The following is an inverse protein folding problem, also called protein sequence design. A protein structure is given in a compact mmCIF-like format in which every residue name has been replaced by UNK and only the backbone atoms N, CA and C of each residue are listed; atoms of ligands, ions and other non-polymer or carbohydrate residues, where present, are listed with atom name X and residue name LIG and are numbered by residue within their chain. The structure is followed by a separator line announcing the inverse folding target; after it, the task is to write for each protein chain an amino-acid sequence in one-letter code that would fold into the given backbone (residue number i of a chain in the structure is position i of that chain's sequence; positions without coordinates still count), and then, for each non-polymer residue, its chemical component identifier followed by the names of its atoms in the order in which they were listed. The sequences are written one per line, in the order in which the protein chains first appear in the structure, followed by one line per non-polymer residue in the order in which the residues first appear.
data_IF_731261351836
#
_entry.id   IF_731261351836
#
_cell.length_a   1.000
_cell.length_b   1.000
_cell.length_c   1.000
_cell.angle_alpha   90.00
_cell.angle_beta   90.00
_cell.angle_gamma   90.00
#
_symmetry.space_group_name_H-M   'P 1'
#
loop_
_entity.id
_entity.type
_entity.pdbx_description
1 polymer ?
#
# COMPACT_ATOMS: atom_id res chain seq x y z
N UNK A 1 6.91 -38.67 -45.02
CA UNK A 1 8.29 -37.83 -44.80
C UNK A 1 8.88 -38.85 -43.64
N UNK A 2 10.17 -39.08 -43.81
CA UNK A 2 10.59 -39.90 -42.52
C UNK A 2 11.31 -39.20 -41.36
N UNK A 3 10.84 -40.76 -40.22
CA UNK A 3 11.07 -40.01 -38.52
C UNK A 3 12.37 -40.04 -38.44
N UNK A 4 12.73 -38.58 -37.53
CA UNK A 4 14.44 -38.47 -37.36
C UNK A 4 14.91 -39.80 -36.71
N UNK A 5 15.78 -40.29 -36.97
CA UNK A 5 16.19 -41.75 -36.61
C UNK A 5 16.86 -41.49 -35.03
N UNK A 6 16.49 -41.99 -33.94
CA UNK A 6 16.55 -42.32 -32.55
C UNK A 6 18.03 -42.00 -32.43
N UNK A 7 19.28 -42.51 -33.30
CA UNK A 7 20.46 -42.23 -32.84
C UNK A 7 20.90 -40.96 -33.19
N UNK A 8 20.15 -40.03 -34.27
CA UNK A 8 20.78 -38.23 -34.06
C UNK A 8 20.07 -37.99 -33.08
N UNK A 9 18.67 -38.01 -32.40
CA UNK A 9 17.95 -37.58 -31.02
C UNK A 9 19.21 -38.19 -30.15
N UNK A 10 19.77 -39.03 -29.81
CA UNK A 10 21.00 -39.54 -29.03
C UNK A 10 21.91 -38.68 -28.77
N UNK A 11 22.57 -38.45 -30.03
CA UNK A 11 23.59 -37.18 -30.48
C UNK A 11 23.28 -36.32 -30.07
N UNK A 12 22.48 -35.51 -30.64
CA UNK A 12 22.04 -34.31 -29.62
C UNK A 12 22.06 -33.75 -28.51
N UNK A 13 21.64 -34.88 -27.72
CA UNK A 13 20.83 -35.15 -26.24
C UNK A 13 22.46 -34.86 -25.77
N UNK A 14 23.43 -35.82 -26.03
CA UNK A 14 24.86 -36.17 -25.77
C UNK A 14 25.23 -34.45 -25.81
N UNK A 15 24.91 -33.93 -27.10
CA UNK A 15 25.87 -32.60 -27.56
C UNK A 15 25.17 -31.49 -26.24
N UNK A 16 24.17 -31.48 -26.13
CA UNK A 16 23.14 -30.32 -25.08
C UNK A 16 23.43 -31.19 -23.61
N UNK A 17 24.01 -31.65 -23.30
CA UNK A 17 24.08 -32.58 -22.21
C UNK A 17 25.58 -32.07 -21.44
N UNK A 18 26.63 -31.58 -22.39
CA UNK A 18 28.08 -30.84 -22.48
C UNK A 18 27.57 -29.91 -21.92
N UNK A 19 28.10 -29.21 -20.44
CA UNK A 19 27.38 -28.26 -20.38
C UNK A 19 28.77 -27.41 -20.71
N UNK A 20 30.02 -27.62 -22.15
CA UNK A 20 30.42 -27.31 -22.80
C UNK A 20 29.85 -26.57 -23.63
N UNK A 21 30.13 -24.80 -23.17
CA UNK A 21 29.91 -24.03 -24.56
C UNK A 21 29.34 -24.31 -25.62
N UNK A 22 30.95 -24.49 -26.46
CA UNK A 22 30.92 -24.64 -28.00
C UNK A 22 29.67 -25.55 -28.44
N UNK A 23 29.62 -27.00 -27.64
CA UNK A 23 29.10 -27.86 -28.25
C UNK A 23 27.29 -27.79 -27.52
N UNK A 24 27.41 -27.06 -26.24
CA UNK A 24 25.67 -26.79 -26.30
C UNK A 24 25.21 -25.86 -27.15
N UNK A 25 26.11 -24.70 -27.16
CA UNK A 25 25.66 -23.74 -28.59
C UNK A 25 25.40 -24.23 -29.84
N UNK A 26 26.17 -25.18 -30.21
CA UNK A 26 25.84 -26.03 -31.72
C UNK A 26 24.68 -26.82 -31.85
N UNK A 27 24.83 -27.44 -30.47
CA UNK A 27 23.10 -28.60 -30.58
C UNK A 27 22.08 -27.69 -30.05
N UNK A 28 22.03 -26.32 -29.04
CA UNK A 28 20.67 -25.92 -29.36
C UNK A 28 20.29 -25.28 -30.63
N UNK A 29 21.47 -24.80 -31.20
CA UNK A 29 21.36 -23.90 -32.94
C UNK A 29 20.64 -25.06 -33.78
N UNK A 30 21.71 -26.71 -33.86
CA UNK A 30 20.75 -27.20 -34.53
C UNK A 30 19.26 -28.06 -34.41
N UNK A 31 18.95 -27.92 -32.74
CA UNK A 31 17.79 -28.03 -32.81
C UNK A 31 16.75 -27.20 -32.87
N UNK A 32 16.83 -25.77 -33.27
CA UNK A 32 16.37 -24.70 -33.61
C UNK A 32 15.86 -25.09 -35.20
N UNK A 33 17.05 -25.57 -35.91
CA UNK A 33 17.06 -25.29 -37.16
C UNK A 33 15.92 -26.37 -37.72
N UNK A 34 15.88 -27.35 -37.07
CA UNK A 34 15.63 -29.07 -37.30
C UNK A 34 13.91 -28.26 -36.86
N UNK A 35 13.78 -28.23 -35.67
CA UNK A 35 12.46 -27.36 -35.61
C UNK A 35 11.66 -26.65 -36.25
N UNK A 36 11.86 -25.93 -37.01
CA UNK A 36 12.05 -24.54 -37.64
C UNK A 36 11.64 -25.42 -38.95
N UNK A 37 12.52 -25.82 -39.37
CA UNK A 37 12.19 -26.27 -41.06
C UNK A 37 12.06 -27.85 -41.61
N UNK A 38 11.71 -28.60 -40.12
CA UNK A 38 10.93 -29.58 -40.61
C UNK A 38 9.50 -30.26 -40.00
N UNK A 39 8.75 -30.27 -40.09
CA UNK A 39 7.29 -30.63 -39.84
C UNK A 39 7.29 -31.89 -38.85
N UNK A 40 8.44 -32.97 -39.65
CA UNK A 40 8.10 -34.47 -39.24
C UNK A 40 9.16 -34.40 -38.22
N UNK A 41 9.60 -33.49 -37.86
CA UNK A 41 10.97 -33.81 -36.30
C UNK A 41 10.83 -32.69 -35.69
N UNK A 42 9.94 -31.70 -35.90
CA UNK A 42 9.80 -30.79 -34.79
C UNK A 42 9.12 -30.88 -33.54
N UNK A 43 7.96 -32.39 -33.48
CA UNK A 43 7.81 -32.41 -32.16
C UNK A 43 8.92 -33.07 -31.46
N UNK A 44 9.64 -33.71 -31.97
CA UNK A 44 10.90 -34.20 -31.28
C UNK A 44 11.96 -33.41 -30.76
N UNK A 45 12.50 -32.44 -31.43
CA UNK A 45 13.22 -31.72 -31.44
C UNK A 45 12.58 -30.10 -30.05
N UNK A 46 11.32 -30.07 -30.18
CA UNK A 46 10.41 -29.45 -29.10
C UNK A 46 10.20 -29.72 -27.73
N UNK A 47 10.13 -31.31 -27.67
CA UNK A 47 10.24 -31.66 -26.21
C UNK A 47 11.70 -31.74 -25.71
N UNK A 48 12.54 -31.98 -26.57
CA UNK A 48 14.04 -31.92 -26.25
C UNK A 48 14.29 -30.30 -25.70
N UNK A 49 13.95 -29.65 -26.54
CA UNK A 49 14.37 -27.87 -26.22
C UNK A 49 13.19 -27.90 -24.73
N UNK A 50 12.40 -28.58 -24.70
CA UNK A 50 11.56 -27.78 -23.36
C UNK A 50 11.75 -28.94 -21.93
N UNK A 51 12.15 -30.12 -22.19
CA UNK A 51 13.12 -31.08 -21.47
C UNK A 51 14.78 -29.77 -21.03
N UNK A 52 15.23 -29.37 -21.56
CA UNK A 52 16.37 -28.48 -21.24
C UNK A 52 15.89 -27.34 -20.36
N UNK A 53 14.90 -26.33 -20.72
CA UNK A 53 14.24 -25.52 -20.33
C UNK A 53 13.86 -25.76 -18.60
N UNK A 54 13.72 -26.80 -18.26
CA UNK A 54 13.73 -27.26 -16.49
C UNK A 54 14.50 -27.94 -16.02
N UNK A 55 15.78 -28.27 -17.10
CA UNK A 55 17.24 -28.75 -16.41
C UNK A 55 17.84 -28.21 -15.05
N UNK A 56 18.11 -29.22 -14.33
CA UNK A 56 18.89 -28.53 -12.65
C UNK A 56 19.93 -27.69 -13.60
N UNK A 57 20.59 -27.50 -14.38
CA UNK A 57 21.95 -26.58 -14.78
C UNK A 57 21.34 -25.60 -15.52
N UNK A 58 21.74 -24.38 -14.62
CA UNK A 58 21.49 -22.95 -15.03
C UNK A 58 21.71 -22.64 -16.52
N UNK A 59 23.63 -22.89 -16.57
CA UNK A 59 23.54 -22.54 -18.26
C UNK A 59 23.39 -23.70 -19.24
N UNK A 60 22.48 -24.51 -18.94
CA UNK A 60 21.80 -25.17 -19.89
C UNK A 60 20.19 -24.61 -19.75
N UNK A 61 19.81 -24.40 -18.87
CA UNK A 61 18.42 -24.17 -18.45
C UNK A 61 18.37 -22.70 -19.39
N UNK A 62 19.06 -21.92 -18.85
CA UNK A 62 18.68 -19.83 -19.66
C UNK A 62 18.83 -19.80 -20.90
N UNK A 63 19.92 -20.55 -21.80
CA UNK A 63 19.57 -20.68 -23.06
C UNK A 63 18.85 -21.16 -23.85
N UNK A 64 18.25 -22.12 -23.45
CA UNK A 64 17.16 -22.89 -24.15
C UNK A 64 15.81 -22.14 -23.49
N UNK A 65 15.68 -21.68 -22.93
CA UNK A 65 14.60 -20.74 -22.57
C UNK A 65 14.85 -19.61 -23.49
N UNK A 66 15.65 -18.98 -23.29
CA UNK A 66 15.88 -17.73 -24.58
C UNK A 66 15.82 -18.29 -25.80
N UNK A 67 16.03 -19.65 -26.39
CA UNK A 67 15.95 -20.11 -27.47
C UNK A 67 14.44 -20.40 -28.12
N UNK A 68 13.60 -21.28 -27.02
CA UNK A 68 12.06 -21.86 -27.24
C UNK A 68 11.19 -20.23 -27.03
N UNK A 69 11.57 -19.25 -26.39
CA UNK A 69 10.45 -18.13 -26.51
C UNK A 69 10.95 -17.25 -27.99
N UNK A 70 12.16 -17.31 -28.03
CA UNK A 70 12.82 -16.51 -29.33
C UNK A 70 11.62 -17.37 -30.53
N UNK A 71 11.90 -18.60 -30.96
CA UNK A 71 11.14 -19.60 -31.64
C UNK A 71 9.67 -19.01 -31.43
N UNK A 72 9.06 -19.42 -30.37
CA UNK A 72 7.89 -19.17 -30.13
C UNK A 72 7.37 -17.50 -30.54
N UNK A 73 8.13 -16.19 -30.64
CA UNK A 73 8.08 -15.11 -30.99
C UNK A 73 7.98 -15.08 -32.83
N UNK A 74 8.08 -16.28 -33.36
CA UNK A 74 8.62 -16.16 -34.80
C UNK A 74 9.76 -15.62 -35.89
N UNK A 75 11.08 -15.83 -34.74
CA UNK A 75 11.98 -14.86 -34.50
C UNK A 75 12.92 -16.30 -35.63
N UNK A 76 13.27 -15.95 -36.92
CA UNK A 76 14.05 -16.87 -37.58
C UNK A 76 12.95 -17.60 -38.39
N UNK A 77 11.89 -17.64 -38.16
CA UNK A 77 10.74 -18.63 -39.01
C UNK A 77 10.42 -18.24 -40.07
N UNK A 78 10.40 -18.44 -41.08
CA UNK A 78 9.74 -18.99 -42.78
C UNK A 78 8.18 -18.86 -42.61
N UNK A 79 7.73 -20.07 -41.88
CA UNK A 79 6.35 -20.08 -41.89
C UNK A 79 5.67 -20.24 -40.82
N UNK A 80 4.11 -19.02 -41.14
CA UNK A 80 3.38 -19.02 -39.72
C UNK A 80 3.14 -20.50 -39.10
N UNK A 81 2.70 -21.42 -39.59
CA UNK A 81 2.11 -22.45 -39.19
C UNK A 81 2.96 -23.23 -38.42
N UNK A 82 4.39 -23.30 -38.51
CA UNK A 82 5.15 -23.80 -37.64
C UNK A 82 5.73 -22.50 -36.22
N UNK A 83 5.13 -21.71 -36.42
CA UNK A 83 5.32 -20.74 -35.25
C UNK A 83 4.08 -21.05 -34.00
N UNK A 84 2.99 -20.78 -34.78
CA UNK A 84 1.93 -21.47 -34.15
C UNK A 84 1.77 -22.33 -33.44
N UNK A 85 2.16 -23.82 -33.98
CA UNK A 85 2.70 -25.31 -33.35
C UNK A 85 3.79 -24.95 -32.39
N UNK A 86 4.69 -24.20 -32.51
CA UNK A 86 6.03 -24.03 -31.49
C UNK A 86 5.22 -23.10 -30.30
N UNK A 87 4.52 -22.44 -30.53
CA UNK A 87 4.06 -21.31 -29.56
C UNK A 87 2.90 -22.22 -28.56
N UNK A 88 2.09 -22.83 -28.89
CA UNK A 88 1.39 -23.97 -28.48
C UNK A 88 1.83 -24.72 -27.95
N UNK A 89 3.00 -25.09 -27.98
CA UNK A 89 3.55 -26.42 -27.33
C UNK A 89 4.10 -26.44 -26.18
N UNK A 90 5.13 -24.90 -26.41
CA UNK A 90 5.37 -24.23 -25.59
C UNK A 90 4.47 -23.59 -24.43
N UNK A 91 3.72 -22.99 -24.82
CA UNK A 91 2.06 -22.28 -23.97
C UNK A 91 1.78 -24.02 -22.94
N UNK A 92 1.67 -24.98 -23.75
CA UNK A 92 1.06 -26.34 -23.50
C UNK A 92 2.51 -26.45 -22.02
N UNK A 93 3.21 -27.03 -21.96
CA UNK A 93 4.29 -27.27 -21.50
C UNK A 93 4.83 -25.92 -20.31
N UNK A 94 4.40 -25.27 -20.29
CA UNK A 94 4.62 -24.17 -19.35
C UNK A 94 3.62 -24.01 -18.53
N UNK A 95 2.48 -24.17 -19.00
CA UNK A 95 0.97 -24.53 -18.46
C UNK A 95 1.60 -25.93 -16.94
N UNK A 96 2.08 -27.08 -17.70
CA UNK A 96 1.97 -28.43 -17.15
C UNK A 96 3.16 -27.88 -15.82
N UNK A 97 4.24 -27.30 -16.29
CA UNK A 97 5.23 -26.92 -15.46
C UNK A 97 5.14 -25.98 -14.59
N UNK A 98 3.90 -24.86 -14.10
CA UNK A 98 3.68 -24.41 -13.60
C UNK A 98 2.68 -24.90 -12.82
N UNK A 99 2.05 -25.66 -13.12
CA UNK A 99 1.07 -26.72 -11.94
C UNK A 99 2.17 -27.62 -11.50
N UNK A 100 2.93 -28.40 -11.74
CA UNK A 100 4.11 -29.05 -11.34
C UNK A 100 5.08 -27.78 -10.08
N UNK A 101 5.18 -26.18 -10.13
CA UNK A 101 5.99 -25.55 -9.79
C UNK A 101 5.18 -25.52 -8.45
N UNK A 102 3.61 -24.87 -8.56
CA UNK A 102 3.07 -24.72 -7.56
C UNK A 102 2.95 -25.61 -6.22
N UNK A 103 2.88 -26.81 -7.19
CA UNK A 103 2.96 -27.82 -5.81
C UNK A 103 4.32 -28.63 -5.00
N UNK A 104 5.03 -27.57 -5.78
CA UNK A 104 6.69 -28.17 -5.55
C UNK A 104 6.78 -28.10 -3.93
N UNK A 105 7.58 -28.87 -3.26
CA UNK A 105 7.70 -28.48 -1.45
C UNK A 105 9.06 -27.77 -0.75
N UNK A 106 9.70 -27.65 -2.52
CA UNK A 106 11.66 -26.76 -2.31
C UNK A 106 11.09 -25.88 -3.42
N UNK A 107 11.83 -24.79 -2.46
CA UNK A 107 12.45 -23.95 -3.54
C UNK A 107 12.88 -24.03 -4.99
N UNK A 108 14.17 -25.01 -4.69
CA UNK A 108 14.81 -24.58 -5.68
C UNK A 108 13.59 -25.73 -7.11
N UNK A 109 13.10 -26.64 -6.63
CA UNK A 109 12.21 -27.27 -7.86
C UNK A 109 11.57 -26.02 -8.27
N UNK A 110 10.73 -25.22 -7.04
CA UNK A 110 9.88 -24.51 -8.24
C UNK A 110 10.88 -23.22 -8.93
N UNK A 111 12.08 -22.82 -8.57
CA UNK A 111 13.10 -21.97 -8.89
C UNK A 111 13.35 -22.41 -10.44
N UNK A 112 13.18 -24.03 -10.40
CA UNK A 112 13.38 -24.39 -12.10
C UNK A 112 12.96 -24.74 -12.71
N UNK A 113 11.42 -24.63 -12.37
CA UNK A 113 10.37 -24.83 -13.08
C UNK A 113 9.59 -23.41 -13.84
N UNK A 114 9.14 -22.65 -13.22
CA UNK A 114 9.20 -21.15 -13.41
C UNK A 114 9.69 -20.38 -14.58
N UNK A 115 11.19 -20.44 -14.40
CA UNK A 115 11.56 -19.74 -15.90
C UNK A 115 11.04 -19.32 -17.08
N UNK A 116 10.68 -20.44 -17.38
CA UNK A 116 10.21 -20.75 -19.24
C UNK A 116 8.47 -19.98 -18.79
N UNK A 117 7.88 -20.19 -18.15
CA UNK A 117 6.35 -19.74 -17.84
C UNK A 117 6.55 -17.94 -17.65
N UNK A 118 7.35 -17.36 -16.70
CA UNK A 118 7.28 -16.30 -16.70
C UNK A 118 8.20 -15.45 -18.00
N UNK A 119 8.97 -16.45 -18.81
CA UNK A 119 9.44 -15.75 -19.72
C UNK A 119 8.64 -15.86 -20.93
N UNK A 120 7.63 -16.72 -21.12
CA UNK A 120 6.66 -16.39 -21.92
C UNK A 120 5.66 -15.49 -21.83
N UNK A 121 5.24 -14.99 -20.25
CA UNK A 121 4.32 -14.24 -19.77
C UNK A 121 4.65 -12.73 -20.61
N UNK A 122 6.04 -12.57 -20.75
CA UNK A 122 6.67 -10.93 -21.28
C UNK A 122 6.19 -11.13 -22.91
N UNK A 123 5.31 -12.23 -23.20
CA UNK A 123 4.87 -12.05 -24.77
C UNK A 123 3.52 -12.34 -25.06
N UNK A 124 2.96 -12.96 -23.92
CA UNK A 124 1.61 -13.52 -24.00
C UNK A 124 0.86 -12.78 -22.43
N UNK A 125 0.79 -12.09 -22.16
CA UNK A 125 0.77 -11.39 -20.89
C UNK A 125 -0.82 -11.56 -20.09
N UNK A 126 -1.73 -12.75 -20.94
CA UNK A 126 -2.67 -13.33 -20.79
C UNK A 126 -2.28 -14.54 -19.60
N UNK A 127 -1.24 -15.31 -19.71
CA UNK A 127 -0.89 -15.98 -18.95
C UNK A 127 -0.87 -15.91 -17.31
N UNK A 128 -0.55 -14.40 -17.31
CA UNK A 128 0.20 -13.99 -15.70
C UNK A 128 -1.45 -14.16 -14.80
N UNK A 129 -2.73 -14.20 -15.28
CA UNK A 129 -4.11 -14.61 -14.84
C UNK A 129 -4.42 -16.14 -14.21
N UNK A 130 -2.99 -16.87 -14.91
CA UNK A 130 -3.45 -18.19 -14.42
C UNK A 130 -2.80 -18.23 -13.18
N UNK A 131 -0.93 -17.77 -13.36
CA UNK A 131 0.06 -17.34 -12.18
C UNK A 131 -0.55 -16.81 -11.08
N UNK A 132 -1.62 -15.66 -11.09
CA UNK A 132 -2.03 -15.27 -10.05
C UNK A 132 -3.37 -16.53 -9.53
N UNK A 133 -3.97 -16.53 -10.41
CA UNK A 133 -5.29 -17.53 -10.22
C UNK A 133 -4.68 -18.84 -8.93
N UNK A 134 -3.69 -19.54 -9.47
CA UNK A 134 -2.94 -20.44 -8.77
C UNK A 134 -2.49 -20.20 -7.85
N UNK A 135 -1.93 -19.09 -6.93
CA UNK A 135 -0.81 -18.57 -6.48
C UNK A 135 -1.45 -18.90 -4.73
N UNK A 136 -2.47 -18.65 -4.73
CA UNK A 136 -3.48 -18.86 -3.12
C UNK A 136 -3.14 -20.19 -2.50
N UNK A 137 -3.34 -21.42 -3.74
CA UNK A 137 -3.33 -22.56 -3.33
C UNK A 137 -2.20 -23.23 -3.80
N UNK A 138 -1.09 -22.47 -3.79
CA UNK A 138 0.32 -23.07 -4.22
C UNK A 138 1.30 -23.22 -3.10
N UNK A 139 2.18 -24.55 -3.06
CA UNK A 139 2.92 -24.91 -1.65
C UNK A 139 3.87 -23.23 -1.29
N UNK A 140 4.11 -23.10 0.35
CA UNK A 140 4.67 -22.27 0.75
C UNK A 140 6.14 -21.81 -0.08
N UNK A 141 7.27 -23.03 -0.50
CA UNK A 141 8.09 -22.76 -0.98
C UNK A 141 7.56 -22.40 -2.56
N UNK A 142 6.87 -22.69 -3.45
CA UNK A 142 6.62 -22.02 -4.79
C UNK A 142 5.96 -20.46 -4.65
N UNK A 143 5.13 -20.31 -3.30
CA UNK A 143 4.95 -19.13 -2.80
C UNK A 143 6.04 -18.37 -2.62
N UNK A 144 6.58 -18.38 -2.22
CA UNK A 144 8.48 -17.73 -1.85
C UNK A 144 9.44 -17.36 -3.14
N UNK A 145 9.04 -18.64 -4.00
CA UNK A 145 9.87 -18.39 -5.30
C UNK A 145 9.20 -17.41 -6.36
N UNK A 146 7.73 -17.45 -6.33
CA UNK A 146 6.61 -16.22 -6.97
C UNK A 146 7.09 -14.75 -6.63
N UNK A 147 7.08 -15.04 -5.08
CA UNK A 147 6.99 -13.39 -4.72
C UNK A 147 8.34 -13.00 -5.12
N UNK A 148 9.48 -13.89 -5.17
CA UNK A 148 10.81 -13.47 -5.40
C UNK A 148 10.94 -13.02 -6.83
N UNK A 149 10.42 -14.17 -7.49
CA UNK A 149 10.56 -13.64 -8.93
C UNK A 149 9.55 -12.88 -10.03
N UNK A 150 8.11 -12.23 -9.38
CA UNK A 150 7.42 -11.80 -9.66
C UNK A 150 7.76 -10.22 -10.08
N UNK A 151 8.44 -9.55 -9.43
CA UNK A 151 8.92 -8.26 -9.41
C UNK A 151 9.65 -7.73 -11.03
N UNK A 152 10.60 -8.64 -11.31
CA UNK A 152 11.53 -8.59 -12.16
C UNK A 152 10.41 -9.38 -13.25
N UNK A 153 9.60 -9.76 -13.55
CA UNK A 153 8.70 -10.08 -14.66
C UNK A 153 8.03 -8.81 -15.36
N UNK A 154 7.23 -8.36 -14.25
CA UNK A 154 6.48 -7.32 -14.09
C UNK A 154 6.98 -6.09 -14.66
N UNK A 155 8.16 -5.70 -14.55
CA UNK A 155 8.82 -4.35 -14.75
C UNK A 155 9.30 -4.49 -16.43
N UNK A 156 9.13 -5.94 -17.03
CA UNK A 156 9.64 -6.02 -18.23
C UNK A 156 7.92 -6.33 -18.92
N UNK A 157 7.06 -6.67 -18.50
CA UNK A 157 5.67 -6.06 -19.06
C UNK A 157 4.73 -4.74 -19.20
N UNK A 158 4.30 -4.94 -20.61
CA UNK A 158 3.66 -3.67 -20.82
C UNK A 158 2.74 -2.79 -19.76
N UNK A 159 2.69 -1.69 -19.41
CA UNK A 159 1.51 -1.92 -18.17
C UNK A 159 0.11 -1.79 -18.27
N UNK A 160 -0.30 -1.44 -19.62
CA UNK A 160 -1.85 -1.78 -19.78
C UNK A 160 -2.08 -3.68 -19.50
N UNK A 161 -1.09 -4.50 -20.05
CA UNK A 161 -1.19 -5.98 -20.20
C UNK A 161 -1.57 -6.12 -18.79
N UNK A 162 -0.86 -5.81 -17.77
CA UNK A 162 -0.56 -6.15 -16.12
C UNK A 162 -1.89 -5.54 -15.41
N UNK A 163 -2.43 -4.12 -16.32
CA UNK A 163 -3.25 -3.76 -15.27
C UNK A 163 -4.35 -4.26 -15.65
N UNK A 164 -4.95 -5.04 -17.05
CA UNK A 164 -6.24 -5.67 -17.10
C UNK A 164 -6.11 -7.12 -16.57
N UNK A 165 -4.82 -7.59 -16.57
CA UNK A 165 -5.53 -9.15 -15.43
C UNK A 165 -5.54 -8.62 -14.59
N UNK A 166 -4.66 -7.42 -13.30
CA UNK A 166 -5.27 -7.16 -12.14
C UNK A 166 -6.75 -6.84 -12.02
N UNK A 167 -7.26 -5.94 -13.09
CA UNK A 167 -8.66 -5.69 -13.35
C UNK A 167 -9.63 -7.05 -13.30
N UNK A 168 -9.30 -8.34 -13.67
CA UNK A 168 -9.55 -9.02 -14.00
C UNK A 168 -9.91 -9.77 -12.45
N UNK A 169 -8.52 -10.07 -11.66
CA UNK A 169 -9.00 -10.73 -10.38
C UNK A 169 -9.16 -9.80 -9.34
N UNK A 170 -9.16 -8.32 -9.52
CA UNK A 170 -9.40 -8.14 -8.53
C UNK A 170 -11.20 -7.32 -8.74
N UNK A 171 -11.70 -7.38 -9.81
CA UNK A 171 -13.56 -7.51 -9.83
C UNK A 171 -14.00 -8.40 -9.72
N UNK A 172 -13.22 -9.34 -9.50
CA UNK A 172 -14.01 -11.14 -9.00
C UNK A 172 -15.28 -11.44 -9.98
N UNK A 173 -14.95 -12.12 -11.02
CA UNK A 173 -16.36 -13.00 -11.63
C UNK A 173 -17.24 -13.56 -10.42
N UNK A 174 -18.21 -13.12 -10.32
CA UNK A 174 -19.84 -13.58 -9.54
C UNK A 174 -19.53 -15.33 -8.95
N UNK A 175 -18.38 -15.79 -9.61
CA UNK A 175 -18.99 -17.78 -10.04
C UNK A 175 -17.19 -17.66 -10.09
N UNK A 176 -16.37 -17.11 -9.91
CA UNK A 176 -14.60 -18.26 -10.01
C UNK A 176 -13.96 -17.63 -8.73
N UNK A 177 -13.73 -18.99 -8.47
CA UNK A 177 -12.84 -19.35 -6.92
C UNK A 177 -12.98 -18.55 -5.74
N UNK A 178 -12.61 -18.59 -4.36
CA UNK A 178 -12.87 -17.58 -3.22
C UNK A 178 -12.51 -16.74 -3.46
N UNK A 179 -13.08 -15.52 -2.80
CA UNK A 179 -12.76 -14.13 -2.87
C UNK A 179 -10.97 -14.06 -2.59
N UNK A 180 -10.27 -13.07 -3.39
CA UNK A 180 -9.67 -12.50 -3.01
C UNK A 180 -9.38 -12.44 -1.31
N UNK A 181 -8.13 -12.90 -1.01
CA UNK A 181 -8.50 -13.11 0.49
C UNK A 181 -7.66 -11.93 0.84
N UNK A 182 -8.34 -11.14 1.87
CA UNK A 182 -8.22 -9.98 2.19
C UNK A 182 -6.96 -9.27 2.27
N UNK A 183 -5.91 -10.17 2.11
CA UNK A 183 -4.51 -9.78 1.76
C UNK A 183 -3.51 -11.15 1.33
N UNK A 184 -4.51 -11.24 -0.30
CA UNK A 184 -3.34 -11.78 -1.26
C UNK A 184 -2.01 -10.84 -1.53
N UNK A 185 -1.06 -11.43 -1.40
CA UNK A 185 0.34 -10.92 -1.72
C UNK A 185 0.92 -10.46 -3.13
N UNK A 186 -0.08 -11.39 -3.88
CA UNK A 186 0.77 -11.06 -5.22
C UNK A 186 0.11 -10.24 -5.71
N UNK A 187 -1.26 -9.97 -5.83
CA UNK A 187 -1.74 -8.53 -6.37
C UNK A 187 -1.20 -7.05 -5.79
N UNK A 188 -1.54 -7.48 -3.94
CA UNK A 188 -0.34 -6.50 -3.69
C UNK A 188 0.53 -5.69 -3.94
N UNK A 189 1.88 -7.03 -4.26
CA UNK A 189 3.22 -6.64 -4.78
C UNK A 189 2.97 -6.03 -6.15
N UNK A 190 1.91 -6.58 -6.78
CA UNK A 190 1.68 -5.82 -8.65
C UNK A 190 1.61 -4.53 -8.48
N UNK A 191 0.91 -4.28 -7.55
CA UNK A 191 0.36 -2.94 -7.23
C UNK A 191 1.72 -1.80 -7.25
N UNK A 192 2.86 -2.63 -5.63
CA UNK A 192 3.84 -1.76 -5.76
C UNK A 192 4.77 -1.41 -6.87
N UNK A 193 4.43 -2.59 -7.39
CA UNK A 193 5.09 -2.37 -8.47
C UNK A 193 5.32 -1.56 -9.78
N UNK A 194 3.89 -1.40 -10.01
CA UNK A 194 2.85 -0.43 -11.04
C UNK A 194 2.85 0.74 -10.67
N UNK A 195 2.94 1.04 -9.06
CA UNK A 195 3.14 2.43 -8.53
C UNK A 195 4.46 2.92 -8.75
N UNK A 196 5.65 2.38 -7.97
CA UNK A 196 6.89 2.42 -8.02
C UNK A 196 7.47 2.87 -9.72
N UNK A 197 6.73 1.79 -10.50
CA UNK A 197 6.68 2.36 -12.09
C UNK A 197 6.37 3.33 -12.50
N UNK A 198 5.61 3.86 -12.35
CA UNK A 198 5.05 5.13 -12.62
C UNK A 198 5.29 6.26 -11.60
N UNK A 199 5.84 6.21 -9.96
CA UNK A 199 6.69 6.93 -9.74
C UNK A 199 8.22 7.20 -10.55
N UNK A 200 8.36 6.41 -11.20
CA UNK A 200 9.64 6.40 -11.66
C UNK A 200 10.15 7.24 -12.87
N UNK A 201 9.00 7.47 -13.66
CA UNK A 201 9.03 7.61 -15.00
C UNK A 201 8.23 9.32 -15.01
N UNK A 202 7.67 9.92 -13.65
CA UNK A 202 6.98 10.61 -13.09
C UNK A 202 5.46 10.78 -13.92
N UNK A 203 4.87 9.62 -14.06
CA UNK A 203 3.69 9.19 -14.51
C UNK A 203 2.75 8.99 -13.48
N UNK A 204 1.60 8.75 -14.14
CA UNK A 204 0.15 8.10 -12.98
C UNK A 204 -0.34 7.19 -13.70
N UNK A 205 -1.07 6.22 -12.84
CA UNK A 205 -1.28 5.19 -12.88
C UNK A 205 -2.79 4.94 -13.49
N UNK A 206 -2.85 4.04 -14.32
CA UNK A 206 -4.49 3.96 -15.10
C UNK A 206 -5.47 4.53 -14.29
N UNK A 207 -6.34 5.28 -14.82
CA UNK A 207 -7.27 5.03 -13.70
C UNK A 207 -8.58 3.79 -13.61
N UNK A 208 -8.58 3.46 -14.33
CA UNK A 208 -9.28 1.97 -14.53
C UNK A 208 -8.39 0.67 -13.42
N UNK A 209 -7.67 1.06 -12.67
CA UNK A 209 -6.60 0.90 -12.05
C UNK A 209 -7.08 1.00 -10.61
N UNK A 210 -7.28 2.73 -10.47
CA UNK A 210 -7.29 3.32 -9.34
C UNK A 210 -9.21 3.09 -8.62
N UNK A 211 -9.72 3.06 -9.93
CA UNK A 211 -11.65 2.87 -9.72
C UNK A 211 -11.42 1.22 -9.30
N UNK A 212 -10.49 0.33 -9.67
CA UNK A 212 -10.43 -1.43 -9.25
C UNK A 212 -10.40 -1.65 -8.02
N UNK A 213 -8.89 -0.84 -7.67
CA UNK A 213 -8.68 -1.16 -6.24
C UNK A 213 -9.70 -0.06 -5.03
N UNK A 214 -10.16 0.92 -5.29
CA UNK A 214 -11.45 1.35 -4.52
C UNK A 214 -12.34 0.49 -4.68
N UNK A 215 -12.77 -0.09 -5.92
CA UNK A 215 -14.09 -0.99 -5.35
C UNK A 215 -13.72 -2.03 -4.65
N UNK A 216 -12.46 -2.77 -4.83
CA UNK A 216 -12.00 -3.61 -4.05
C UNK A 216 -12.34 -3.34 -2.64
N UNK A 217 -11.36 -2.30 -2.04
CA UNK A 217 -11.22 -1.45 -0.67
C UNK A 217 -12.56 -1.47 -0.44
N UNK A 218 -13.53 -0.99 -0.98
CA UNK A 218 -15.18 -1.01 -0.69
C UNK A 218 -15.88 -2.23 -0.42
N UNK A 219 -15.36 -3.17 -0.88
CA UNK A 219 -15.84 -4.75 -0.80
C UNK A 219 -15.07 -4.90 0.29
N UNK A 220 -14.30 -5.07 0.50
CA UNK A 220 -13.18 -5.53 1.93
C UNK A 220 -13.37 -4.70 2.97
N UNK A 221 -14.04 -3.78 2.70
CA UNK A 221 -14.51 -2.94 4.13
C UNK A 221 -12.88 -2.18 4.78
N UNK A 222 -12.88 -2.62 5.64
CA UNK A 222 -11.80 -2.52 6.93
C UNK A 222 -10.50 -3.11 6.64
N UNK A 223 -10.35 -3.98 6.19
CA UNK A 223 -9.34 -5.18 5.56
C UNK A 223 -9.20 -4.85 4.14
N UNK A 224 -9.20 -3.55 3.35
CA UNK A 224 -8.84 -3.53 2.03
C UNK A 224 -7.89 -2.24 1.84
N UNK A 225 -7.45 -2.10 3.01
CA UNK A 225 -6.43 -0.57 3.48
C UNK A 225 -5.27 -0.91 2.95
N UNK A 226 -4.54 -2.19 2.88
CA UNK A 226 -3.15 -1.97 2.28
C UNK A 226 -3.43 -2.06 0.65
N UNK A 227 -4.15 -2.61 -0.03
CA UNK A 227 -4.39 -2.93 -1.95
C UNK A 227 -4.33 -1.17 -1.99
N UNK A 228 -5.03 0.52 -1.40
CA UNK A 228 -4.87 1.19 -1.63
C UNK A 228 -3.98 2.19 -0.95
N UNK A 229 -2.94 1.25 -0.43
CA UNK A 229 -1.17 2.09 0.01
C UNK A 229 -0.68 2.50 -1.57
N UNK A 230 0.05 1.70 -2.41
CA UNK A 230 1.22 2.19 -3.57
C UNK A 230 -0.01 3.04 -4.63
N UNK A 231 -1.43 3.35 -4.22
CA UNK A 231 -2.08 4.10 -4.90
C UNK A 231 -1.97 5.44 -4.59
N UNK A 232 -2.12 5.54 -3.25
CA UNK A 232 -2.02 7.35 -2.74
C UNK A 232 -1.59 8.10 -3.15
N UNK A 233 -0.41 8.39 -3.62
CA UNK A 233 0.13 9.23 -4.19
C UNK A 233 -0.80 9.46 -5.46
N UNK A 234 -1.59 8.75 -6.13
CA UNK A 234 -2.29 9.45 -7.40
C UNK A 234 -3.75 9.19 -7.32
N UNK A 235 -3.82 9.31 -5.97
CA UNK A 235 -5.69 9.30 -5.83
C UNK A 235 -6.08 10.88 -5.71
N UNK A 236 -7.14 10.99 -6.16
CA UNK A 236 -8.04 12.65 -6.12
C UNK A 236 -8.43 12.40 -4.45
N UNK A 237 -8.38 14.19 -4.05
CA UNK A 237 -8.96 14.12 -2.69
C UNK A 237 -9.96 13.33 -2.08
N UNK A 238 -11.37 13.47 -2.98
CA UNK A 238 -12.64 12.28 -2.76
C UNK A 238 -12.15 11.08 -2.31
N UNK A 239 -11.11 10.82 -3.68
CA UNK A 239 -10.71 9.11 -3.34
C UNK A 239 -9.88 9.11 -1.67
N UNK A 240 -8.92 9.65 -1.59
CA UNK A 240 -8.12 9.97 -0.46
C UNK A 240 -9.11 9.67 1.09
N UNK A 241 -9.77 10.83 0.56
CA UNK A 241 -11.18 10.42 1.93
C UNK A 241 -12.01 9.73 1.91
N UNK A 242 -12.21 8.86 0.89
CA UNK A 242 -13.22 7.54 0.98
C UNK A 242 -11.97 6.22 1.47
N UNK A 243 -10.52 6.07 1.05
CA UNK A 243 -9.75 5.41 1.59
C UNK A 243 -9.34 5.17 2.80
N UNK A 244 -9.28 6.36 3.63
CA UNK A 244 -9.43 7.06 4.71
C UNK A 244 -9.20 5.81 6.27
N UNK A 245 -10.70 5.64 6.59
CA UNK A 245 -11.34 4.64 7.09
C UNK A 245 -10.44 3.62 7.03
N UNK A 246 -10.10 2.61 5.82
CA UNK A 246 -9.54 1.41 5.81
C UNK A 246 -8.08 1.62 6.48
N UNK A 247 -7.82 2.54 5.58
CA UNK A 247 -6.07 2.86 6.47
C UNK A 247 -6.36 2.52 7.78
N UNK A 248 -6.93 3.11 8.56
CA UNK A 248 -6.99 3.20 10.28
C UNK A 248 -6.80 1.61 11.01
N UNK A 249 -7.09 0.56 10.05
CA UNK A 249 -7.09 -0.88 10.41
C UNK A 249 -5.68 -1.11 10.06
N UNK A 250 -4.39 -0.71 9.48
CA UNK A 250 -3.66 -1.29 9.01
C UNK A 250 -2.68 -1.24 10.70
N UNK A 251 -1.61 -1.54 10.72
CA UNK A 251 -0.33 -1.86 11.81
C UNK A 251 -0.11 -0.51 11.88
N UNK A 252 0.85 -0.17 13.25
CA UNK A 252 1.09 1.58 13.25
C UNK A 252 1.73 1.60 12.24
N UNK A 253 3.20 0.79 11.74
CA UNK A 253 3.76 1.05 10.63
C UNK A 253 3.43 1.34 9.55
N UNK A 254 2.42 0.40 9.26
CA UNK A 254 1.67 0.71 7.92
C UNK A 254 1.15 2.46 7.44
N UNK A 255 0.09 1.97 9.20
CA UNK A 255 -0.38 3.25 9.13
C UNK A 255 0.31 4.89 8.74
N UNK A 256 1.66 4.81 9.89
CA UNK A 256 2.65 5.56 9.52
C UNK A 256 3.13 5.98 8.02
N UNK A 257 3.54 5.09 7.29
CA UNK A 257 3.87 5.03 6.04
C UNK A 257 2.71 5.93 4.83
N UNK A 258 1.43 4.87 4.99
CA UNK A 258 0.56 5.62 4.22
C UNK A 258 -0.25 6.79 4.22
N UNK A 259 0.22 7.62 5.84
CA UNK A 259 -0.61 9.25 6.30
C UNK A 259 0.87 9.37 5.38
N UNK A 260 1.96 9.18 5.93
CA UNK A 260 3.08 9.86 4.84
C UNK A 260 2.77 9.77 3.56
N UNK A 261 2.83 9.12 2.44
CA UNK A 261 2.21 8.74 1.33
C UNK A 261 1.30 9.64 0.79
N UNK A 262 0.64 9.99 1.41
CA UNK A 262 -0.54 11.18 1.69
C UNK A 262 0.13 12.32 1.76
N UNK A 263 0.64 12.87 2.45
CA UNK A 263 1.31 13.98 2.96
C UNK A 263 2.40 14.35 1.88
N UNK A 264 3.27 13.70 1.96
CA UNK A 264 4.73 14.01 1.05
C UNK A 264 4.66 13.58 -0.50
N UNK A 265 3.59 13.15 -1.29
CA UNK A 265 3.21 13.48 -2.84
C UNK A 265 2.94 14.45 -2.94
N UNK A 266 3.62 15.10 -4.60
CA UNK A 266 3.36 16.17 -5.13
C UNK A 266 2.98 16.02 -6.31
N UNK A 267 1.82 16.83 -5.93
CA UNK A 267 0.82 17.57 -5.13
C UNK A 267 0.10 16.56 -4.07
N UNK A 268 0.35 17.17 -3.17
CA UNK A 268 -0.43 15.59 -2.27
C UNK A 268 -1.65 15.65 -2.60
N UNK A 269 -2.75 14.58 -2.57
CA UNK A 269 -3.71 14.35 -2.54
C UNK A 269 -4.73 14.58 -1.80
N UNK A 270 -4.03 14.41 -0.67
CA UNK A 270 -5.35 15.26 0.82
C UNK A 270 -3.93 16.03 1.31
N UNK A 271 -4.21 17.39 1.16
CA UNK A 271 -3.50 18.51 1.68
C UNK A 271 -3.87 18.26 3.23
N UNK A 272 -1.99 18.54 3.94
CA UNK A 272 -1.94 17.99 5.53
C UNK A 272 -3.18 18.83 6.23
N UNK A 273 -3.65 19.64 6.26
CA UNK A 273 -4.53 20.95 7.30
C UNK A 273 -6.06 19.74 6.70
N UNK A 274 -6.11 19.19 5.42
CA UNK A 274 -7.70 18.48 4.98
C UNK A 274 -7.52 17.51 5.51
N UNK A 275 -5.65 16.49 5.19
CA UNK A 275 -6.31 15.05 6.58
C UNK A 275 -6.28 15.21 7.88
N UNK A 276 -5.99 15.84 8.40
CA UNK A 276 -5.93 16.48 9.96
C UNK A 276 -7.41 16.74 10.30
N UNK A 277 -8.40 17.50 9.16
CA UNK A 277 -9.73 17.78 9.27
C UNK A 277 -10.40 16.68 9.48
N UNK A 278 -9.89 15.87 8.62
CA UNK A 278 -10.56 14.57 7.63
C UNK A 278 -10.93 13.34 9.12
N UNK A 279 -9.61 13.12 9.74
CA UNK A 279 -9.25 12.28 11.06
C UNK A 279 -10.37 12.77 11.99
N UNK A 280 -10.38 14.28 12.23
CA UNK A 280 -11.53 14.30 13.79
C UNK A 280 -12.77 14.59 13.25
N UNK A 281 -13.28 14.56 11.81
CA UNK A 281 -14.85 14.18 11.14
C UNK A 281 -14.73 12.51 11.60
N UNK A 282 -13.79 12.01 11.69
CA UNK A 282 -14.27 10.38 12.07
C UNK A 282 -14.49 9.79 13.38
N UNK A 283 -16.15 9.55 13.26
CA UNK A 283 -16.43 8.86 14.25
C UNK A 283 -15.86 7.50 14.82
N UNK A 284 -15.18 7.56 16.40
CA UNK A 284 -14.93 6.36 16.43
C UNK A 284 -16.14 5.25 16.62
N UNK A 285 -16.12 4.06 16.96
CA UNK A 285 -17.04 2.87 16.28
C UNK A 285 -16.44 1.92 16.50
N UNK A 286 -17.27 0.96 17.97
CA UNK A 286 -16.63 -0.22 17.80
C UNK A 286 -17.21 -1.06 17.14
N UNK A 287 -16.38 -2.17 17.35
CA UNK A 287 -16.72 -3.35 16.31
C UNK A 287 -15.73 -3.63 15.03
N UNK A 288 -16.22 -4.97 14.56
CA UNK A 288 -15.15 -5.32 13.12
C UNK A 288 -14.84 -3.88 12.21
N UNK A 289 -16.11 -3.07 11.73
CA UNK A 289 -16.23 -2.28 10.86
C UNK A 289 -15.99 -1.23 11.10
N UNK A 290 -16.31 -0.91 12.54
CA UNK A 290 -15.96 0.85 13.03
C UNK A 290 -14.46 1.19 13.08
N UNK A 291 -14.79 2.40 13.26
CA UNK A 291 -12.67 2.85 13.52
C UNK A 291 -12.51 3.31 14.71
N UNK A 292 -11.11 1.94 15.19
CA UNK A 292 -10.92 2.15 16.68
C UNK A 292 -10.56 3.53 17.19
N UNK A 293 -10.91 4.10 18.25
CA UNK A 293 -10.48 5.31 18.88
C UNK A 293 -8.85 5.29 19.32
N UNK A 294 -8.31 4.53 19.32
CA UNK A 294 -7.08 3.80 19.46
C UNK A 294 -6.03 4.33 18.04
N UNK A 295 -6.59 3.92 16.76
CA UNK A 295 -5.95 3.92 15.53
C UNK A 295 -6.17 5.73 14.87
N UNK A 296 -6.89 6.13 15.33
CA UNK A 296 -7.60 7.45 15.12
C UNK A 296 -6.38 8.60 15.73
N UNK A 297 -6.35 8.00 17.40
CA UNK A 297 -5.33 9.05 18.38
C UNK A 297 -3.66 8.65 17.42
N UNK A 298 -3.82 7.39 17.19
CA UNK A 298 -2.41 7.37 16.66
C UNK A 298 -1.87 7.90 15.57
N UNK A 299 -3.05 7.79 14.72
CA UNK A 299 -2.66 8.57 13.17
C UNK A 299 -2.65 10.18 13.59
N UNK A 300 -3.37 10.50 14.17
CA UNK A 300 -3.41 11.95 14.38
C UNK A 300 -2.09 12.48 15.01
N UNK A 301 -1.40 11.49 15.61
CA UNK A 301 -0.17 11.58 16.43
C UNK A 301 0.91 11.19 15.32
N UNK A 302 1.05 10.33 14.68
CA UNK A 302 1.69 10.48 13.53
C UNK A 302 1.88 11.36 12.25
N UNK A 303 0.83 12.38 12.01
CA UNK A 303 0.55 13.08 11.36
C UNK A 303 1.38 14.58 12.15
N UNK A 304 1.05 14.91 13.77
CA UNK A 304 1.65 15.78 14.05
C UNK A 304 3.56 15.49 14.59
N UNK A 305 4.11 14.13 14.19
CA UNK A 305 5.14 14.17 14.50
C UNK A 305 6.14 13.92 13.07
N UNK A 306 5.33 14.21 11.75
CA UNK A 306 5.35 14.43 10.65
C UNK A 306 5.88 16.52 10.34
N UNK A 307 6.90 16.68 11.36
CA UNK A 307 7.17 18.15 11.72
C UNK A 307 7.46 18.71 10.16
N UNK A 308 8.16 17.87 8.97
CA UNK A 308 8.33 18.76 7.76
C UNK A 308 6.83 19.01 6.86
N UNK A 309 5.82 18.14 7.17
CA UNK A 309 4.69 18.48 6.45
C UNK A 309 4.07 19.36 7.46
N UNK A 310 3.49 19.11 8.35
CA UNK A 310 2.34 19.50 9.55
C UNK A 310 3.67 20.46 10.44
N UNK A 311 3.63 21.48 9.44
CA UNK A 311 4.33 22.91 9.94
C UNK A 311 3.32 23.66 11.48
N UNK A 312 3.69 23.84 11.93
CA UNK A 312 3.22 25.00 13.04
C UNK A 312 1.84 25.45 12.49
N UNK A 313 2.03 26.46 11.32
CA UNK A 313 0.91 26.70 10.71
C UNK A 313 -0.45 26.26 10.05
N UNK A 314 0.45 24.74 9.39
CA UNK A 314 -0.72 23.82 8.90
C UNK A 314 -1.45 23.29 9.93
N UNK A 315 -0.81 22.86 11.05
CA UNK A 315 -1.81 22.74 12.45
C UNK A 315 -2.36 23.59 13.20
N UNK A 316 -2.42 24.85 12.91
CA UNK A 316 -3.40 25.94 13.75
C UNK A 316 -4.59 25.96 12.98
N UNK A 317 -3.89 26.04 11.79
CA UNK A 317 -4.99 26.07 10.69
C UNK A 317 -5.94 25.21 10.18
N UNK A 318 -5.79 23.82 10.34
CA UNK A 318 -6.20 22.68 10.81
C UNK A 318 -7.05 22.69 12.41
N UNK A 319 -6.77 22.74 13.02
CA UNK A 319 -7.30 23.73 14.87
C UNK A 319 -8.00 24.26 14.78
N UNK A 320 -7.90 25.43 14.04
CA UNK A 320 -8.78 26.90 13.32
C UNK A 320 -10.41 26.47 13.02
N UNK A 321 -10.12 25.29 11.80
CA UNK A 321 -11.40 24.84 11.51
C UNK A 321 -11.81 23.96 12.39
N UNK A 322 -11.14 22.98 13.01
CA UNK A 322 -11.56 21.70 13.53
C UNK A 322 -12.47 22.52 14.48
N UNK A 323 -12.36 23.64 16.06
CA UNK A 323 -13.07 24.26 16.67
C UNK A 323 -14.08 24.62 15.87
N UNK A 324 -14.39 25.31 15.07
CA UNK A 324 -15.70 25.46 14.36
C UNK A 324 -16.47 24.19 14.31
N UNK A 325 -16.39 23.09 14.49
CA UNK A 325 -17.33 22.00 13.71
C UNK A 325 -18.35 21.83 14.76
N UNK A 326 -19.41 21.17 14.50
CA UNK A 326 -20.53 20.68 15.35
C UNK A 326 -20.95 19.42 14.69
N UNK A 327 -21.04 18.39 15.71
CA UNK A 327 -20.78 18.62 17.15
C UNK A 327 -18.76 18.46 17.21
N UNK A 328 -18.29 19.25 18.81
CA UNK A 328 -16.56 19.76 18.54
C UNK A 328 -16.22 18.51 18.89
N UNK A 329 -15.38 17.86 17.45
CA UNK A 329 -14.81 16.45 17.95
C UNK A 329 -14.02 16.38 18.91
N UNK A 330 -14.30 14.69 19.42
CA UNK A 330 -13.31 14.05 20.30
C UNK A 330 -11.97 14.37 20.59
N UNK A 331 -11.10 14.38 19.29
CA UNK A 331 -9.54 14.52 19.90
C UNK A 331 -8.79 15.99 19.64
N UNK A 332 -10.41 16.81 19.37
CA UNK A 332 -9.54 18.34 19.35
C UNK A 332 -8.74 18.69 20.66
N UNK A 333 -8.69 18.65 21.47
CA UNK A 333 -8.23 18.69 22.97
C UNK A 333 -7.01 18.37 22.95
N UNK A 334 -7.15 16.75 22.20
CA UNK A 334 -5.66 15.90 22.70
C UNK A 334 -4.55 16.22 21.72
N UNK A 335 -5.35 17.05 20.31
CA UNK A 335 -4.20 17.79 19.39
C UNK A 335 -3.69 18.80 19.51
N UNK A 336 -4.47 19.58 20.66
CA UNK A 336 -4.01 21.37 20.58
C UNK A 336 -3.06 20.77 21.64
N UNK A 337 -3.51 19.90 22.76
CA UNK A 337 -2.20 20.06 23.98
C UNK A 337 -0.96 19.22 23.05
N UNK A 338 -1.18 18.13 21.61
CA UNK A 338 -0.16 17.92 21.52
C UNK A 338 0.76 18.89 20.72
N UNK A 339 -0.37 19.86 19.85
CA UNK A 339 0.42 21.05 19.14
C UNK A 339 1.19 21.75 20.13
N UNK A 340 0.75 22.14 21.29
CA UNK A 340 1.74 23.23 22.43
C UNK A 340 2.94 22.09 23.09
N UNK A 341 2.67 20.80 23.03
CA UNK A 341 4.11 20.21 23.60
C UNK A 341 4.97 20.00 22.16
N UNK A 342 4.65 20.07 21.45
CA UNK A 342 5.34 19.77 20.07
C UNK A 342 6.36 21.22 19.68
N UNK A 343 4.97 22.31 19.58
CA UNK A 343 5.63 23.57 19.38
C UNK A 343 5.17 24.47 20.36
N UNK A 344 5.99 24.83 21.53
CA UNK A 344 5.82 26.18 22.70
C UNK A 344 5.53 26.52 21.78
N UNK A 345 5.92 27.89 20.75
CA UNK A 345 5.53 28.99 20.73
C UNK A 345 4.21 29.02 19.65
N UNK A 346 3.89 27.82 19.66
CA UNK A 346 2.32 27.75 19.22
C UNK A 346 1.45 28.33 20.45
N UNK A 347 1.71 28.41 21.89
CA UNK A 347 1.04 28.89 22.87
C UNK A 347 -0.06 30.09 22.34
N UNK A 348 0.59 31.45 22.12
CA UNK A 348 -0.50 32.28 21.62
C UNK A 348 -1.22 32.19 20.45
N UNK A 349 -1.12 31.29 19.46
CA UNK A 349 -2.32 30.84 18.63
C UNK A 349 -3.32 30.45 19.33
N UNK A 350 -3.07 29.06 20.14
CA UNK A 350 -3.87 28.35 20.91
C UNK A 350 -4.67 29.04 22.00
N UNK A 351 -4.20 30.13 22.20
CA UNK A 351 -5.08 31.06 23.49
C UNK A 351 -6.38 31.64 22.20
N UNK A 352 -5.98 31.92 20.76
CA UNK A 352 -7.34 32.08 20.53
C UNK A 352 -8.34 31.67 20.31
N UNK A 353 -7.71 30.02 19.99
CA UNK A 353 -8.60 28.68 20.21
C UNK A 353 -9.61 28.44 21.28
N UNK A 354 -8.98 28.22 22.30
CA UNK A 354 -8.92 28.10 23.74
C UNK A 354 -10.14 29.17 24.22
N UNK A 355 -9.93 30.25 23.85
CA UNK A 355 -11.29 31.12 23.91
C UNK A 355 -12.29 31.11 22.95
N UNK A 356 -12.65 30.75 21.62
CA UNK A 356 -13.60 29.65 20.95
C UNK A 356 -13.97 29.13 21.51
N UNK A 357 -13.72 28.26 22.30
CA UNK A 357 -14.07 26.88 22.83
C UNK A 357 -14.70 27.57 24.25
N UNK A 358 -14.07 28.50 24.59
CA UNK A 358 -15.31 28.68 25.74
C UNK A 358 -16.55 29.73 25.46
N UNK A 359 -16.33 30.45 24.19
CA UNK A 359 -17.52 31.39 24.51
C UNK A 359 -18.64 29.87 23.33
N UNK A 360 -18.09 28.69 23.10
CA UNK A 360 -18.83 27.53 22.87
C UNK A 360 -19.55 26.75 23.37
N UNK A 361 -19.00 27.05 25.24
CA UNK A 361 -19.66 26.36 26.56
C UNK A 361 -18.98 24.66 25.99
N UNK A 362 -17.47 24.34 26.06
CA UNK A 362 -16.89 23.64 25.82
C UNK A 362 -17.10 22.71 27.32
N UNK A 363 -16.77 23.27 28.20
CA UNK A 363 -17.85 22.48 29.72
C UNK A 363 -18.73 21.76 29.38
N UNK A 364 -19.66 22.05 28.71
CA UNK A 364 -20.89 20.97 28.48
C UNK A 364 -20.39 19.89 27.54
N UNK A 365 -19.03 19.76 27.56
CA UNK A 365 -18.49 18.34 26.33
C UNK A 365 -17.95 17.36 27.20
N UNK A 366 -17.14 16.85 26.73
CA UNK A 366 -16.13 15.23 27.63
C UNK A 366 -14.84 15.72 27.45
N UNK A 367 -14.68 16.95 26.30
CA UNK A 367 -13.34 17.84 26.78
C UNK A 367 -13.07 18.81 27.32
N UNK A 368 -13.73 19.37 28.50
CA UNK A 368 -13.47 20.10 29.80
C UNK A 368 -12.24 20.28 30.20
N UNK A 369 -12.39 18.68 30.54
CA UNK A 369 -10.88 18.45 31.27
C UNK A 369 -9.94 18.14 30.40
N UNK A 370 -9.61 18.46 29.12
CA UNK A 370 -8.50 18.61 28.27
C UNK A 370 -8.19 20.07 28.27
N UNK A 371 -9.04 21.03 27.88
CA UNK A 371 -9.35 22.06 27.81
C UNK A 371 -8.36 22.94 29.65
N UNK A 372 -9.27 22.55 30.58
CA UNK A 372 -8.53 22.99 31.99
C UNK A 372 -6.93 22.78 31.82
N UNK A 373 -6.42 21.42 31.61
CA UNK A 373 -4.93 21.17 31.50
C UNK A 373 -4.72 22.20 30.12
N UNK A 374 -5.51 22.51 29.13
CA UNK A 374 -4.56 23.24 28.33
C UNK A 374 -4.06 24.65 28.55
N UNK A 375 -5.14 25.46 29.72
CA UNK A 375 -5.34 26.44 30.28
C UNK A 375 -4.02 26.50 30.94
N UNK A 376 -3.73 25.17 32.17
CA UNK A 376 -3.19 25.27 32.58
C UNK A 376 -1.67 24.99 32.39
N UNK A 377 -1.48 24.33 31.56
CA UNK A 377 0.23 24.76 30.61
C UNK A 377 0.39 25.51 30.41
N UNK A 378 -0.66 26.34 29.41
CA UNK A 378 0.11 28.16 29.05
C UNK A 378 -0.11 28.95 30.09
N UNK A 379 -0.44 28.85 31.42
CA UNK A 379 0.08 29.59 32.18
C UNK A 379 1.58 30.55 32.59
N UNK A 380 1.26 31.65 32.38
CA UNK A 380 0.37 32.88 32.79
C UNK A 380 -0.43 33.25 32.04
N UNK A 381 -0.27 32.89 30.40
CA UNK A 381 -1.34 33.16 29.11
C UNK A 381 -2.79 33.52 29.35
N UNK A 382 -2.84 32.24 29.57
CA UNK A 382 -4.23 31.53 29.59
C UNK A 382 -5.11 32.31 31.21
N UNK A 383 -4.37 33.22 31.79
CA UNK A 383 -4.97 33.41 33.15
C UNK A 383 -6.39 34.13 32.98
N UNK A 384 -6.55 35.44 31.60
CA UNK A 384 -8.22 35.36 31.54
C UNK A 384 -9.02 34.52 30.84
N UNK A 385 -8.88 33.45 30.38
CA UNK A 385 -9.61 32.57 30.38
C UNK A 385 -9.92 31.92 31.38
N UNK A 386 -9.10 32.06 32.71
CA UNK A 386 -9.94 31.31 34.17
C UNK A 386 -10.56 32.47 34.46
N UNK A 387 -10.57 33.49 34.02
CA UNK A 387 -11.50 34.56 34.93
C UNK A 387 -12.72 35.10 33.94
N UNK A 388 -12.96 34.42 32.70
CA UNK A 388 -14.18 34.53 31.93
C UNK A 388 -14.73 33.33 32.26
N UNK A 389 -14.22 32.14 32.64
CA UNK A 389 -14.99 31.01 33.29
C UNK A 389 -16.09 31.58 34.12
N UNK A 390 -17.65 31.00 33.73
CA UNK A 390 -18.61 31.22 34.70
C UNK A 390 -18.29 30.59 36.23
N UNK A 391 -18.97 31.15 37.63
CA UNK A 391 -18.47 30.61 38.88
C UNK A 391 -18.47 29.23 39.28
N UNK A 392 -18.89 28.78 38.63
CA UNK A 392 -19.35 27.02 38.73
C UNK A 392 -17.92 26.62 38.36
N UNK A 393 -17.91 26.28 36.87
CA UNK A 393 -16.61 25.59 36.07
C UNK A 393 -15.47 26.55 36.46
N UNK A 394 -15.35 28.03 36.76
CA UNK A 394 -14.03 28.22 37.64
C UNK A 394 -13.70 27.65 39.05
N UNK A 395 -14.70 27.02 39.37
CA UNK A 395 -14.30 26.33 40.89
C UNK A 395 -14.35 24.97 41.28
N UNK A 396 -15.02 24.35 39.88
CA UNK A 396 -14.36 22.81 39.90
C UNK A 396 -13.02 22.56 38.78
N UNK A 397 -12.10 23.41 38.38
CA UNK A 397 -11.40 23.52 37.41
C UNK A 397 -10.14 24.06 38.65
N UNK A 398 -10.21 24.59 39.30
CA UNK A 398 -9.54 25.19 40.47
C UNK A 398 -9.09 24.07 41.71
N UNK A 399 -10.32 23.39 41.50
CA UNK A 399 -9.89 22.11 42.29
C UNK A 399 -8.97 21.03 42.12
N UNK A 400 -9.21 20.86 40.86
CA UNK A 400 -8.08 20.28 40.05
C UNK A 400 -6.72 20.29 39.80
N UNK A 401 -6.82 21.85 39.98
CA UNK A 401 -5.79 22.26 39.56
C UNK A 401 -4.73 23.43 40.67
N UNK A 402 -4.39 23.09 42.35
CA UNK A 402 -4.23 23.61 43.10
C UNK A 402 -2.93 24.47 43.25
N UNK A 403 -2.09 24.13 42.13
CA UNK A 403 -1.26 25.39 41.50
C UNK A 403 -1.39 26.54 40.80
N UNK A 404 -2.82 26.39 39.82
CA UNK A 404 -3.11 27.32 39.06
C UNK A 404 -3.91 28.68 40.22
N UNK A 405 -4.82 27.92 41.25
CA UNK A 405 -5.38 28.41 42.38
C UNK A 405 -4.09 29.56 42.89
N UNK A 406 -3.27 29.38 43.24
CA UNK A 406 -2.12 29.89 44.27
C UNK A 406 -1.45 30.99 42.94
N UNK A 407 -1.41 30.97 41.88
CA UNK A 407 -1.00 31.43 40.97
C UNK A 407 -2.11 32.50 40.77
N UNK A 408 -3.45 32.07 40.34
CA UNK A 408 -4.42 33.11 40.18
C UNK A 408 -4.21 34.18 41.60
N UNK A 409 -4.93 33.76 42.88
CA UNK A 409 -4.03 34.40 44.06
C UNK A 409 -3.20 35.43 44.36
N UNK A 410 -2.27 34.80 43.81
CA UNK A 410 -1.09 35.91 43.78
C UNK A 410 -1.05 36.82 43.12
N UNK A 411 -1.47 36.82 42.04
CA UNK A 411 -2.24 37.75 40.88
C UNK A 411 -3.17 39.01 41.57
N UNK A 412 -4.03 38.36 41.81
CA UNK A 412 -5.31 38.89 41.87
C UNK A 412 -5.07 39.56 43.45
N UNK A 413 -4.15 39.22 44.55
CA UNK A 413 -3.44 40.05 45.24
C UNK A 413 -2.50 41.56 45.20
N UNK A 414 -2.09 40.97 43.78
CA UNK A 414 -0.95 42.37 43.28
C UNK A 414 -1.91 42.97 42.13
N UNK A 415 -2.99 42.66 41.56
CA UNK A 415 -3.86 43.61 40.84
C UNK A 415 -5.30 43.16 41.02
N UNK A 416 -5.61 43.77 42.58
CA UNK A 416 -7.14 43.19 42.47
C UNK A 416 -7.81 43.38 41.71
N UNK A 417 -7.62 45.17 41.11
CA UNK A 417 -8.69 45.68 40.17
C UNK A 417 -8.43 45.64 38.64
N UNK A 418 -7.46 44.15 38.23
CA UNK A 418 -7.92 43.54 36.88
C UNK A 418 -8.77 42.33 37.10
N UNK A 419 -9.13 41.83 37.99
CA UNK A 419 -9.51 40.68 38.44
C UNK A 419 -11.70 40.75 38.44
N UNK A 420 -12.29 40.15 38.06
CA UNK A 420 -13.47 40.76 37.89
C UNK A 420 -14.35 39.75 39.68
N UNK A 421 -15.36 40.35 39.61
CA UNK A 421 -16.04 40.12 41.03
C UNK A 421 -16.19 38.75 41.63
N UNK A 422 -16.62 38.41 40.47
CA UNK A 422 -17.08 36.89 40.50
C UNK A 422 -15.65 35.44 40.64
N UNK A 423 -14.66 36.06 39.72
CA UNK A 423 -13.86 35.16 40.17
C UNK A 423 -12.97 35.40 41.61
N UNK A 424 -13.38 36.79 41.83
CA UNK A 424 -12.59 37.05 43.52
C UNK A 424 -13.21 35.91 44.11
N UNK A 425 -14.68 36.07 44.29
CA UNK A 425 -15.71 35.12 44.82
C UNK A 425 -15.24 33.32 45.26
N UNK A 426 -15.16 33.10 43.93
CA UNK A 426 -14.25 31.40 44.03
C UNK A 426 -12.86 31.62 44.52
N UNK A 427 -12.30 32.42 44.43
CA UNK A 427 -10.76 32.60 44.59
C UNK A 427 -10.84 33.02 46.22
N UNK A 428 -11.96 33.03 47.16
CA UNK A 428 -12.02 33.49 48.42
C UNK A 428 -11.33 34.88 49.09
N UNK A 429 -11.19 35.66 47.80
CA UNK A 429 -10.65 37.27 48.29
C UNK A 429 -11.44 38.16 47.79
#
# INVERSE_FOLDING_TARGET
MPRLPRTVLELLRSDVASAASPRLTLGLTTLRDLALQRDAWRPACLELLLELCTAGSAPLRAPSIRLVVSMAAGEGVAQAAAVDQIAARAHSHAAEELEAALAAEEEEEAARRLPLYLALCNRSPSMLAALLAGFDGASAAAQATVQELLPGLLLHLPMEAVTEVLLAQLRGEPDASPPLAAASPLPLLALHVLADRATAVGGTVPAALTAGVLGLVSRLGPHGGAYAVPLLPFLDESQSVAVLPALLRLDKGDLTEALAALAHAEPPPLAPRALLLQLHLLKPEDGERGVPLKALIDAVQACINEREVFTRAELTAALEEVVQLDPLPLLTMRTIIQTMVNWPDAATAVMGLLRTLLEREVWATKLWGGYVRCCSMAMPLSRELFYAMPPAQLEAALASHPDVKQKLVAHARAERGAVPTAALGVLGL
#
